data_IF_557285358631
#
_entry.id   IF_557285358631
#
_cell.length_a   1.000
_cell.length_b   1.000
_cell.length_c   1.000
_cell.angle_alpha   90.00
_cell.angle_beta   90.00
_cell.angle_gamma   90.00
#
_symmetry.space_group_name_H-M   'P 1'
#
loop_
_entity.id
_entity.type
_entity.pdbx_description
1 polymer ?
#
# COMPACT_ATOMS: atom_id res chain seq x y z
N UNK A 1 6.50 24.72 17.18
CA UNK A 1 5.54 24.29 16.23
C UNK A 1 5.47 23.21 15.21
N UNK A 2 7.05 22.77 14.94
CA UNK A 2 7.29 21.99 14.07
C UNK A 2 7.14 20.06 14.36
N UNK A 3 6.93 20.28 15.78
CA UNK A 3 6.89 18.67 16.28
C UNK A 3 5.53 18.99 16.94
N UNK A 4 4.86 19.51 17.02
CA UNK A 4 3.44 19.46 16.71
C UNK A 4 2.75 19.10 15.30
N UNK A 5 3.27 19.74 14.45
CA UNK A 5 3.06 19.83 12.94
C UNK A 5 3.05 17.67 12.79
N UNK A 6 4.73 17.45 13.20
CA UNK A 6 5.17 16.18 12.86
C UNK A 6 4.23 15.15 13.75
N UNK A 7 3.67 15.48 14.77
CA UNK A 7 2.64 14.51 15.41
C UNK A 7 1.72 14.33 14.88
N UNK A 8 0.88 14.93 14.13
CA UNK A 8 -0.32 15.17 14.05
C UNK A 8 0.13 14.48 12.27
N UNK A 9 0.88 14.21 11.42
CA UNK A 9 1.56 13.81 10.29
C UNK A 9 1.79 12.26 10.66
N UNK A 10 2.19 12.08 11.55
CA UNK A 10 2.76 10.95 11.76
C UNK A 10 1.56 9.76 12.76
N UNK A 11 0.58 10.90 12.87
CA UNK A 11 -0.98 10.29 13.50
C UNK A 11 -1.91 10.04 11.96
N UNK A 12 -1.59 10.28 11.01
CA UNK A 12 -2.35 10.29 9.96
C UNK A 12 -2.75 8.34 9.68
N UNK A 13 -2.04 8.27 9.21
CA UNK A 13 -2.13 6.31 8.70
C UNK A 13 -3.12 5.92 9.91
N UNK A 14 -2.73 5.32 10.68
CA UNK A 14 -3.18 4.86 12.07
C UNK A 14 -4.69 5.76 12.52
N UNK A 15 -5.09 7.10 12.26
CA UNK A 15 -6.05 8.01 12.36
C UNK A 15 -7.24 7.03 11.26
N UNK A 16 -6.50 7.28 9.95
CA UNK A 16 -7.35 7.10 8.78
C UNK A 16 -8.15 5.59 9.24
N UNK A 17 -6.54 4.47 9.59
CA UNK A 17 -7.25 3.10 9.27
C UNK A 17 -7.84 3.08 10.27
N UNK A 18 -7.82 3.06 11.84
CA UNK A 18 -8.96 2.95 12.84
C UNK A 18 -10.24 3.55 12.60
N UNK A 19 -10.90 4.42 11.37
CA UNK A 19 -12.15 4.61 11.12
C UNK A 19 -12.76 3.94 10.35
N UNK A 20 -11.77 2.85 9.73
CA UNK A 20 -12.43 1.71 8.56
C UNK A 20 -13.60 0.93 9.07
N UNK A 21 -14.23 0.69 8.40
CA UNK A 21 -15.54 -0.39 8.79
C UNK A 21 -14.84 -1.18 9.36
N UNK A 22 -14.71 -2.08 10.42
CA UNK A 22 -14.41 -3.35 11.04
C UNK A 22 -14.25 -4.88 9.88
N UNK A 23 -13.65 -5.53 9.95
CA UNK A 23 -13.64 -6.41 8.92
C UNK A 23 -13.28 -6.32 7.26
N UNK A 24 -12.47 -5.00 7.10
CA UNK A 24 -11.69 -4.61 6.06
C UNK A 24 -10.60 -4.21 6.36
N UNK A 25 -9.60 -5.00 5.37
CA UNK A 25 -7.97 -4.65 4.93
C UNK A 25 -7.96 -2.81 4.76
N UNK A 26 -6.80 -2.31 5.49
CA UNK A 26 -6.07 -1.30 5.01
C UNK A 26 -5.29 -1.00 4.21
N UNK A 27 -5.17 -0.91 3.25
CA UNK A 27 -4.22 -0.56 1.62
C UNK A 27 -3.55 0.67 1.44
N UNK A 28 -2.43 1.13 2.03
CA UNK A 28 -2.06 1.85 1.35
C UNK A 28 -0.99 2.18 0.01
N UNK A 29 -1.11 2.93 -1.23
CA UNK A 29 -0.54 3.54 -1.95
C UNK A 29 0.64 4.65 -2.33
N UNK A 30 1.54 4.04 -3.02
CA UNK A 30 2.97 5.16 -2.96
C UNK A 30 3.08 5.44 -4.77
N UNK A 31 2.47 6.60 -4.76
CA UNK A 31 2.94 6.98 -6.12
C UNK A 31 3.73 8.43 -6.09
N UNK A 32 4.14 8.99 -7.20
CA UNK A 32 4.99 9.75 -7.10
C UNK A 32 4.82 10.66 -8.80
N UNK A 33 4.49 12.13 -9.01
CA UNK A 33 3.96 12.40 -10.63
C UNK A 33 4.69 13.83 -10.32
N UNK A 34 5.01 14.22 -11.64
CA UNK A 34 5.72 15.72 -11.77
C UNK A 34 5.47 16.97 -11.26
N UNK A 35 6.39 17.78 -10.34
CA UNK A 35 5.92 18.56 -9.40
C UNK A 35 4.66 20.08 -10.18
N UNK A 36 5.29 20.07 -11.71
CA UNK A 36 3.96 20.82 -12.45
C UNK A 36 2.21 20.46 -12.41
N UNK A 37 2.54 19.04 -12.41
CA UNK A 37 1.47 18.31 -12.79
C UNK A 37 0.36 17.71 -11.81
N UNK A 38 1.42 18.17 -10.64
CA UNK A 38 0.90 17.71 -9.48
C UNK A 38 -1.05 17.62 -9.21
N UNK A 39 -1.65 19.08 -9.66
CA UNK A 39 -2.61 19.98 -8.83
C UNK A 39 -3.41 18.79 -10.10
N UNK A 40 -3.51 18.98 -10.94
CA UNK A 40 -4.07 18.06 -12.07
C UNK A 40 -3.92 16.20 -11.60
N UNK A 41 -2.81 16.03 -11.21
CA UNK A 41 -3.11 14.43 -10.72
C UNK A 41 -3.66 14.23 -9.62
N UNK A 42 -3.54 15.48 -8.78
CA UNK A 42 -4.39 15.30 -7.68
C UNK A 42 -5.84 14.97 -8.00
N UNK A 43 -6.15 16.18 -8.55
CA UNK A 43 -8.07 15.85 -9.17
C UNK A 43 -8.13 14.43 -9.81
N UNK A 44 -7.19 14.11 -11.08
CA UNK A 44 -7.72 12.77 -11.39
C UNK A 44 -7.95 11.73 -10.35
N UNK A 45 -6.63 11.58 -9.94
CA UNK A 45 -6.37 10.44 -8.32
C UNK A 45 -7.20 10.63 -7.54
N UNK A 46 -8.14 11.64 -7.22
CA UNK A 46 -9.36 11.47 -6.32
C UNK A 46 -10.75 11.14 -7.49
N UNK A 47 -10.76 11.87 -8.40
CA UNK A 47 -12.05 11.20 -9.18
C UNK A 47 -12.08 9.98 -9.84
N UNK A 48 -10.75 8.94 -9.81
CA UNK A 48 -10.60 7.70 -10.13
C UNK A 48 -10.52 6.86 -8.47
N UNK A 49 -10.61 7.20 -7.63
CA UNK A 49 -11.15 6.61 -6.97
C UNK A 49 -12.17 6.78 -6.06
N UNK A 50 -12.92 7.98 -6.18
CA UNK A 50 -14.48 8.04 -6.63
C UNK A 50 -15.30 7.07 -7.20
N UNK A 51 -14.87 7.42 -8.31
CA UNK A 51 -15.33 6.08 -9.75
C UNK A 51 -15.09 4.80 -9.25
N UNK A 52 -14.08 4.52 -8.55
CA UNK A 52 -14.32 3.07 -8.53
C UNK A 52 -14.35 2.89 -6.66
N UNK A 53 -15.18 3.87 -6.44
CA UNK A 53 -16.00 3.19 -4.82
C UNK A 53 -15.50 3.37 -3.51
N UNK A 54 -14.36 3.96 -4.00
CA UNK A 54 -13.38 4.30 -2.49
C UNK A 54 -13.94 5.58 -1.88
N UNK A 55 -14.99 6.14 -1.49
CA UNK A 55 -15.43 7.46 -1.19
C UNK A 55 -14.58 7.69 0.82
N UNK A 56 -14.19 7.11 0.96
CA UNK A 56 -13.56 7.18 2.25
C UNK A 56 -12.18 7.22 2.15
N UNK A 57 -11.20 6.87 0.82
CA UNK A 57 -10.16 6.88 1.00
C UNK A 57 -9.84 8.44 0.73
N UNK A 58 -8.37 8.29 1.02
CA UNK A 58 -7.70 9.58 1.75
C UNK A 58 -6.18 9.58 0.99
N UNK A 59 -5.85 10.97 0.87
CA UNK A 59 -4.84 11.21 0.07
C UNK A 59 -3.90 11.70 0.67
N UNK A 60 -2.73 11.89 1.05
CA UNK A 60 -1.82 12.85 1.87
C UNK A 60 -0.54 12.41 1.08
N UNK A 61 1.04 12.90 1.44
CA UNK A 61 1.83 12.73 1.25
C UNK A 61 3.41 13.96 0.96
N UNK A 62 4.33 13.84 0.31
CA UNK A 62 5.33 14.80 0.35
C UNK A 62 4.87 15.71 -0.89
N UNK A 63 4.11 16.82 -0.72
CA UNK A 63 3.38 17.30 -1.82
C UNK A 63 4.95 17.97 -2.55
N UNK A 64 5.66 18.43 -1.79
CA UNK A 64 7.03 19.06 -2.47
C UNK A 64 7.93 18.33 -3.39
N UNK A 65 7.52 16.99 -3.31
CA UNK A 65 8.70 16.16 -4.10
C UNK A 65 7.52 15.22 -5.24
N UNK A 66 6.06 15.79 -4.87
CA UNK A 66 5.46 15.01 -5.82
C UNK A 66 5.17 13.53 -5.62
N UNK A 67 5.28 13.26 -4.47
CA UNK A 67 4.77 11.62 -3.72
C UNK A 67 3.39 12.08 -2.90
N UNK A 68 2.53 10.96 -3.37
CA UNK A 68 1.24 11.40 -2.89
C UNK A 68 1.30 9.36 -2.42
N UNK A 69 0.71 9.57 -1.57
CA UNK A 69 0.01 8.23 -0.95
C UNK A 69 -1.33 8.37 -1.12
N UNK A 70 -1.98 7.43 -1.19
CA UNK A 70 -3.19 7.19 -1.00
C UNK A 70 -3.75 5.67 -0.40
N UNK A 71 -4.87 5.84 0.83
CA UNK A 71 -5.43 4.89 1.83
C UNK A 71 -6.81 5.01 1.18
N UNK A 72 -6.77 3.25 0.87
CA UNK A 72 -8.16 2.90 0.94
C UNK A 72 -8.08 1.61 1.24
N UNK A 73 -9.58 1.16 1.96
CA UNK A 73 -10.24 0.29 3.02
C UNK A 73 -11.25 -0.79 2.37
N UNK A 74 -10.99 -1.81 2.09
CA UNK A 74 -11.91 -2.75 1.78
C UNK A 74 -11.70 -4.44 2.24
N UNK A 75 -12.96 -5.22 1.97
CA UNK A 75 -12.85 -6.37 2.67
C UNK A 75 -12.43 -7.07 0.96
N UNK A 76 -11.69 -8.54 1.14
CA UNK A 76 -11.58 -9.16 0.11
C UNK A 76 -11.85 -10.73 0.09
N UNK A 77 -13.15 -10.86 0.53
CA UNK A 77 -14.24 -11.43 0.92
C UNK A 77 -15.02 -12.30 -0.61
N UNK A 78 -15.30 -11.68 -1.60
CA UNK A 78 -15.57 -12.00 -2.44
C UNK A 78 -14.77 -11.77 -3.85
N UNK A 79 -15.32 -12.13 -5.11
CA UNK A 79 -14.54 -12.13 -6.52
C UNK A 79 -14.62 -10.51 -6.66
N UNK A 80 -15.71 -10.26 -6.75
CA UNK A 80 -16.36 -8.93 -7.27
C UNK A 80 -15.39 -7.77 -6.33
N UNK A 81 -15.09 -7.72 -5.17
CA UNK A 81 -14.51 -6.80 -4.71
C UNK A 81 -12.45 -7.00 -4.52
N UNK A 82 -12.04 -8.32 -5.47
CA UNK A 82 -10.96 -8.75 -5.76
C UNK A 82 -10.61 -7.88 -7.20
N UNK A 83 -11.81 -8.14 -8.23
CA UNK A 83 -12.14 -7.57 -9.36
C UNK A 83 -12.17 -6.04 -9.19
N UNK A 84 -13.00 -5.50 -7.80
CA UNK A 84 -12.38 -3.79 -7.71
C UNK A 84 -11.14 -3.36 -7.87
N UNK A 85 -10.59 -3.90 -6.91
CA UNK A 85 -9.33 -3.23 -6.40
C UNK A 85 -8.22 -3.64 -7.95
N UNK A 86 -8.42 -4.87 -9.13
CA UNK A 86 -7.61 -5.13 -9.60
C UNK A 86 -7.83 -3.93 -10.74
N UNK A 87 -9.05 -3.22 -11.04
CA UNK A 87 -9.56 -2.67 -11.83
C UNK A 87 -8.66 -1.40 -10.85
N UNK A 88 -9.13 -0.92 -9.99
CA UNK A 88 -8.58 0.44 -9.87
C UNK A 88 -7.07 0.27 -9.80
N UNK A 89 -6.09 -0.68 -9.54
CA UNK A 89 -4.54 -0.25 -9.55
C UNK A 89 -4.25 -0.92 -11.18
N UNK A 90 -5.01 -1.04 -12.17
CA UNK A 90 -4.78 -1.18 -13.70
C UNK A 90 -5.08 0.16 -13.60
N UNK A 91 -6.38 0.75 -13.40
CA UNK A 91 -6.31 2.81 -13.99
C UNK A 91 -5.30 3.53 -13.25
N UNK A 92 -5.02 3.18 -12.48
CA UNK A 92 -4.16 3.76 -11.44
C UNK A 92 -2.43 3.67 -12.17
N UNK A 93 -2.61 2.80 -12.42
CA UNK A 93 -0.98 2.22 -13.88
C UNK A 93 -1.59 3.10 -14.47
N UNK A 94 -2.09 2.91 -15.69
CA UNK A 94 -2.20 3.94 -16.40
C UNK A 94 -2.55 5.52 -16.47
N UNK A 95 -3.37 5.99 -15.14
CA UNK A 95 -3.00 7.50 -14.65
C UNK A 95 -1.74 8.14 -14.30
N UNK A 96 -0.80 6.91 -13.75
CA UNK A 96 0.32 7.68 -13.72
C UNK A 96 1.45 7.31 -14.01
N UNK A 97 1.49 6.38 -15.26
CA UNK A 97 2.52 6.07 -15.91
C UNK A 97 2.31 6.46 -17.19
N UNK A 98 0.77 6.26 -18.08
CA UNK A 98 0.72 6.65 -19.32
C UNK A 98 0.32 8.47 -19.55
N UNK A 99 -0.88 8.93 -18.75
CA UNK A 99 -0.65 10.25 -18.91
C UNK A 99 0.01 11.12 -17.91
N UNK A 100 0.90 11.25 -16.63
CA UNK A 100 1.15 11.54 -16.08
C UNK A 100 2.77 11.37 -16.50
N UNK A 101 3.93 10.61 -16.41
CA UNK A 101 4.84 9.83 -16.95
C UNK A 101 5.78 10.08 -15.52
N UNK A 102 5.13 9.20 -14.96
CA UNK A 102 5.19 9.11 -13.24
C UNK A 102 5.72 8.13 -12.74
N UNK A 103 5.52 7.19 -11.65
CA UNK A 103 6.35 6.45 -10.81
C UNK A 103 5.06 6.01 -10.10
N UNK A 104 5.20 4.58 -10.19
CA UNK A 104 3.75 4.17 -9.39
C UNK A 104 4.64 3.67 -8.21
N UNK A 105 5.51 3.88 -7.77
CA UNK A 105 6.19 3.48 -6.39
C UNK A 105 7.85 4.73 -5.86
N UNK A 106 7.06 5.51 -5.47
CA UNK A 106 8.40 6.78 -4.94
C UNK A 106 9.27 6.13 -3.71
N UNK A 107 8.89 6.03 -2.67
CA UNK A 107 9.30 5.69 -1.17
C UNK A 107 9.26 4.67 -0.40
N UNK A 108 8.13 3.67 -0.84
CA UNK A 108 7.89 2.66 -0.20
C UNK A 108 8.41 1.27 -0.74
N UNK A 109 8.73 1.28 -1.56
CA UNK A 109 9.72 0.47 -2.26
C UNK A 109 8.55 -0.57 -3.15
N UNK A 110 8.94 -1.21 -4.57
CA UNK A 110 8.14 -2.14 -5.29
C UNK A 110 7.35 -3.34 -4.52
N UNK A 111 7.81 -3.78 -3.54
CA UNK A 111 7.57 -5.15 -3.30
C UNK A 111 6.84 -6.26 -4.07
N UNK A 112 5.91 -6.79 -3.37
CA UNK A 112 4.90 -7.66 -4.22
C UNK A 112 3.95 -7.17 -5.30
N UNK A 113 3.42 -6.00 -4.24
CA UNK A 113 1.81 -5.67 -5.00
C UNK A 113 1.97 -4.93 -6.51
N UNK A 114 3.43 -4.14 -6.13
CA UNK A 114 3.69 -3.26 -7.65
C UNK A 114 4.43 -4.68 -8.48
N UNK A 115 5.10 -5.30 -8.24
CA UNK A 115 5.92 -6.33 -9.44
C UNK A 115 5.07 -6.43 -10.52
N UNK A 116 4.17 -6.87 -10.80
CA UNK A 116 3.15 -6.71 -12.07
C UNK A 116 3.72 -5.97 -12.51
N UNK A 117 3.87 -4.81 -12.27
CA UNK A 117 3.72 -3.08 -13.25
C UNK A 117 5.06 -2.81 -13.67
N UNK A 118 6.26 -3.66 -12.93
CA UNK A 118 7.83 -2.92 -13.35
C UNK A 118 7.73 -2.47 -14.45
N UNK A 119 7.60 -4.06 -15.55
CA UNK A 119 8.06 -4.34 -16.82
C UNK A 119 6.96 -2.98 -17.53
N UNK A 120 5.82 -2.87 -17.03
CA UNK A 120 5.40 -1.73 -17.56
C UNK A 120 5.70 -0.07 -17.91
N UNK A 121 5.92 -0.09 -16.26
CA UNK A 121 6.28 1.73 -15.92
C UNK A 121 7.73 2.04 -16.75
N UNK A 122 8.52 0.54 -16.46
CA UNK A 122 10.55 0.43 -17.24
C UNK A 122 10.66 0.32 -18.36
N UNK A 123 9.82 0.18 -19.34
CA UNK A 123 9.39 -0.95 -20.61
C UNK A 123 10.86 -1.82 -20.29
N UNK A 124 10.64 -2.76 -21.53
CA UNK A 124 11.19 -4.07 -21.50
C UNK A 124 13.34 -3.60 -21.58
N UNK A 125 13.91 -2.98 -21.96
CA UNK A 125 14.53 -3.10 -21.76
C UNK A 125 15.70 -2.70 -20.10
N UNK A 126 15.16 -1.51 -19.54
CA UNK A 126 15.52 -1.19 -17.92
C UNK A 126 14.81 -2.79 -17.23
N UNK A 127 13.56 -3.50 -17.73
CA UNK A 127 12.87 -4.17 -16.58
C UNK A 127 14.70 -5.18 -16.63
N UNK A 128 15.21 -4.96 -18.43
CA UNK A 128 15.87 -6.48 -18.52
C UNK A 128 17.25 -6.20 -17.91
N UNK A 129 17.61 -5.21 -18.05
CA UNK A 129 18.76 -4.80 -17.18
C UNK A 129 18.41 -4.90 -15.51
N UNK A 130 17.26 -4.32 -15.04
CA UNK A 130 17.38 -4.87 -13.87
C UNK A 130 17.41 -6.53 -13.31
N UNK A 131 16.85 -7.21 -14.29
CA UNK A 131 16.83 -8.68 -13.69
C UNK A 131 18.36 -9.33 -14.31
N UNK A 132 19.00 -9.01 -15.09
CA UNK A 132 20.42 -9.20 -15.24
C UNK A 132 21.26 -9.08 -14.23
N UNK A 133 20.98 -7.69 -13.10
CA UNK A 133 21.46 -7.49 -12.10
C UNK A 133 21.18 -8.16 -10.56
N UNK A 134 19.87 -8.45 -10.73
CA UNK A 134 19.37 -9.37 -9.66
C UNK A 134 20.04 -10.59 -10.07
N UNK A 135 19.89 -11.38 -10.83
CA UNK A 135 20.57 -12.48 -11.34
C UNK A 135 21.90 -12.41 -11.17
N UNK A 136 22.81 -11.58 -11.39
CA UNK A 136 23.81 -11.57 -11.23
C UNK A 136 24.74 -11.69 -9.72
N UNK A 137 23.76 -11.19 -8.71
CA UNK A 137 23.72 -11.27 -6.68
C UNK A 137 23.21 -11.94 -6.72
N UNK A 138 22.30 -12.47 -7.26
CA UNK A 138 21.38 -13.70 -6.21
C UNK A 138 20.91 -14.51 -7.48
N UNK A 139 21.95 -15.14 -8.03
CA UNK A 139 22.11 -16.65 -9.10
C UNK A 139 21.31 -17.60 -8.78
N UNK A 140 21.01 -18.18 -7.47
CA UNK A 140 19.53 -19.10 -7.19
C UNK A 140 18.76 -18.37 -6.51
N UNK A 141 18.42 -17.05 -6.99
CA UNK A 141 17.22 -16.34 -6.32
C UNK A 141 16.70 -17.14 -4.78
N UNK A 142 17.36 -16.35 -3.95
CA UNK A 142 17.30 -17.30 -2.64
C UNK A 142 16.64 -15.84 -1.76
N UNK A 143 16.62 -14.77 -2.42
CA UNK A 143 16.91 -13.07 -2.00
C UNK A 143 15.20 -12.08 -2.46
N UNK A 144 14.62 -12.39 -1.51
CA UNK A 144 13.35 -11.81 -1.85
C UNK A 144 12.19 -12.35 -3.16
N UNK A 145 12.03 -13.38 -2.88
CA UNK A 145 11.76 -14.28 -4.26
C UNK A 145 10.18 -13.64 -4.33
N UNK A 146 10.34 -13.30 -5.74
CA UNK A 146 8.25 -12.34 -6.23
C UNK A 146 8.54 -10.75 -5.85
N UNK A 147 9.87 -10.68 -5.28
CA UNK A 147 9.94 -8.82 -5.14
C UNK A 147 10.04 -8.35 -6.49
N UNK A 148 9.78 -7.34 -6.60
CA UNK A 148 10.19 -6.32 -8.17
C UNK A 148 9.76 -7.12 -9.42
N UNK A 149 10.32 -8.58 -9.51
CA UNK A 149 10.39 -9.65 -10.26
C UNK A 149 9.11 -10.81 -10.11
N UNK A 150 8.20 -10.96 -10.55
CA UNK A 150 7.10 -11.52 -10.45
C UNK A 150 6.60 -12.07 -12.07
N UNK A 151 6.92 -13.68 -12.07
CA UNK A 151 6.22 -14.03 -13.38
C UNK A 151 4.96 -14.57 -13.50
N UNK A 152 3.63 -14.13 -11.85
CA UNK A 152 2.54 -14.08 -11.74
C UNK A 152 2.04 -12.80 -12.39
N UNK A 153 1.23 -12.53 -13.02
CA UNK A 153 0.83 -10.82 -13.19
C UNK A 153 -0.41 -10.63 -12.68
N UNK A 154 -0.82 -11.46 -11.60
CA UNK A 154 -1.98 -11.13 -10.47
C UNK A 154 -1.26 -11.87 -9.04
N UNK A 155 -0.30 -11.97 -8.92
CA UNK A 155 0.64 -11.85 -7.43
C UNK A 155 0.06 -10.79 -6.46
N UNK A 156 -0.26 -9.19 -7.06
CA UNK A 156 -0.76 -8.81 -5.97
C UNK A 156 -2.37 -9.12 -5.85
N UNK A 157 -2.98 -9.83 -6.76
CA UNK A 157 -4.56 -10.65 -6.03
C UNK A 157 -4.87 -11.49 -5.71
N UNK A 158 -3.35 -12.03 -4.66
CA UNK A 158 -3.40 -13.39 -4.39
C UNK A 158 -2.87 -13.40 -2.72
N UNK A 159 -3.36 -14.18 -1.67
CA UNK A 159 -2.37 -13.92 -0.50
C UNK A 159 -2.97 -12.81 0.24
N UNK A 160 -4.37 -12.05 -0.24
CA UNK A 160 -4.36 -11.31 1.03
C UNK A 160 -4.69 -11.85 2.61
N UNK A 161 -4.19 -10.52 3.28
CA UNK A 161 -4.46 -10.93 4.54
C UNK A 161 -5.81 -10.48 5.48
N UNK A 162 -6.36 -11.67 5.57
CA UNK A 162 -7.86 -11.75 6.27
C UNK A 162 -7.87 -10.42 7.28
N UNK A 163 -8.70 -10.00 8.18
CA UNK A 163 -8.83 -9.55 9.40
C UNK A 163 -10.41 -9.84 9.64
N UNK A 164 -10.36 -10.89 10.24
CA UNK A 164 -11.59 -11.54 11.33
C UNK A 164 -11.79 -10.67 12.51
N UNK A 165 -12.98 -10.61 12.68
CA UNK A 165 -13.77 -9.55 13.52
C UNK A 165 -13.68 -11.09 14.91
N UNK A 166 -13.15 -10.12 15.93
CA UNK A 166 -13.10 -10.95 17.40
C UNK A 166 -13.84 -9.87 18.03
N UNK A 167 -13.12 -8.68 18.82
CA UNK A 167 -13.99 -8.23 19.56
C UNK A 167 -13.97 -6.39 19.14
N UNK A 168 -15.13 -6.09 19.52
CA UNK A 168 -15.57 -4.46 19.02
C UNK A 168 -14.25 -3.44 19.77
N UNK A 169 -13.61 -3.89 20.73
CA UNK A 169 -12.54 -2.63 21.37
C UNK A 169 -11.30 -3.04 20.47
N UNK A 170 -10.94 -4.43 19.81
CA UNK A 170 -9.75 -4.65 18.97
C UNK A 170 -9.95 -4.39 17.32
N UNK A 171 -11.00 -4.47 16.90
CA UNK A 171 -11.50 -4.81 15.54
C UNK A 171 -11.07 -3.58 14.68
N UNK A 172 -11.01 -2.40 15.17
CA UNK A 172 -10.17 -1.10 14.77
C UNK A 172 -8.43 -1.36 14.82
N UNK A 173 -8.31 -2.23 15.39
CA UNK A 173 -6.84 -2.56 15.12
C UNK A 173 -5.89 -2.67 13.29
N UNK A 174 -5.75 -2.02 12.93
CA UNK A 174 -5.11 -2.43 12.11
C UNK A 174 -3.44 -2.84 11.79
N UNK A 175 -2.90 -3.30 13.19
CA UNK A 175 -1.84 -3.65 13.11
C UNK A 175 -0.55 -3.14 13.14
N UNK A 176 -0.71 -1.40 12.54
CA UNK A 176 0.42 -0.68 12.70
C UNK A 176 1.52 -0.96 13.61
N UNK A 177 1.75 -1.21 14.32
CA UNK A 177 2.83 -1.27 15.48
C UNK A 177 2.85 -0.08 16.50
N UNK A 178 2.27 1.28 16.28
CA UNK A 178 2.41 2.11 17.00
C UNK A 178 2.11 2.00 18.47
N UNK A 179 1.36 1.29 18.96
CA UNK A 179 1.06 1.32 20.21
C UNK A 179 2.40 0.38 20.80
N UNK A 180 3.58 -0.15 20.26
CA UNK A 180 4.08 -0.88 20.63
C UNK A 180 5.55 -0.26 21.62
N UNK A 181 5.49 1.11 21.00
CA UNK A 181 6.50 1.77 21.48
C UNK A 181 5.53 2.41 22.84
N UNK A 182 5.00 2.10 23.48
CA UNK A 182 4.12 2.77 24.68
C UNK A 182 3.67 0.98 25.50
N UNK A 183 3.89 0.19 24.95
CA UNK A 183 3.40 -1.37 25.46
C UNK A 183 4.43 -1.89 26.68
N UNK A 184 4.02 -1.79 27.99
CA UNK A 184 4.74 -2.07 29.36
C UNK A 184 5.36 -3.69 29.05
N UNK A 185 4.75 -4.07 28.09
CA UNK A 185 5.20 -5.74 28.06
C UNK A 185 5.76 -6.43 26.51
N UNK A 186 6.45 -4.73 25.73
CA UNK A 186 6.73 -5.09 24.35
C UNK A 186 8.23 -5.15 24.69
N UNK A 187 9.03 -6.34 24.34
CA UNK A 187 10.30 -7.14 24.41
C UNK A 187 10.61 -7.88 25.99
N UNK A 188 9.48 -8.02 26.47
CA UNK A 188 9.65 -8.63 27.66
C UNK A 188 8.30 -10.24 27.37
N UNK A 189 7.52 -9.73 26.49
CA UNK A 189 6.17 -11.00 25.97
C UNK A 189 5.76 -10.05 25.04
N UNK A 190 4.54 -10.83 25.03
CA UNK A 190 3.79 -9.89 23.35
C UNK A 190 3.16 -9.10 23.45
N UNK A 191 3.74 -8.08 22.66
CA UNK A 191 3.13 -6.30 22.76
C UNK A 191 1.58 -6.51 22.68
N UNK A 192 0.82 -5.50 22.74
CA UNK A 192 -0.88 -5.50 21.94
C UNK A 192 -1.01 -5.96 21.16
N UNK A 193 -0.71 -5.44 19.84
CA UNK A 193 -0.59 -5.76 19.03
C UNK A 193 -0.37 -7.20 18.14
N UNK A 194 0.65 -7.93 19.05
CA UNK A 194 0.96 -8.97 18.67
C UNK A 194 -0.14 -10.16 19.18
N UNK A 195 -0.62 -9.79 20.44
CA UNK A 195 -1.79 -10.18 20.97
C UNK A 195 -2.87 -10.16 20.21
N UNK A 196 -3.37 -9.12 19.65
CA UNK A 196 -4.76 -9.08 18.74
C UNK A 196 -4.49 -9.93 17.82
N UNK A 197 -3.26 -10.37 17.01
CA UNK A 197 -2.44 -11.24 15.70
C UNK A 197 -3.50 -12.15 16.31
N UNK A 198 -2.96 -12.86 17.36
CA UNK A 198 -2.55 -13.98 17.73
C UNK A 198 -4.79 -14.22 17.93
N UNK A 199 -5.01 -13.25 18.87
CA UNK A 199 -6.44 -13.53 18.68
C UNK A 199 -7.50 -13.45 17.21
N UNK A 200 -6.59 -13.13 16.33
CA UNK A 200 -7.94 -13.32 15.06
C UNK A 200 -7.33 -14.60 14.50
N UNK A 201 -6.17 -15.48 14.91
CA UNK A 201 -6.14 -16.36 14.31
C UNK A 201 -6.83 -17.78 15.37
N UNK A 202 -7.24 -17.76 16.21
CA UNK A 202 -7.73 -18.45 17.16
C UNK A 202 -9.32 -18.74 16.96
#
# INVERSE_FOLDING_TARGET
>A
EYSKYWAIRSGIFPSVGGTRRPGTTVLIEDVAFPLKELPEATADLQELLVTNEYHDACIYGHALEGNFHFIISQSFDSPEQVARYEKLMDEVKTLVVDKYDGSLKAEHGTGRNMAPFVKYEWGERAYGFMKAVKELFDPKGLLNPGVIFNEDPHCHLKHFKPMPLTNAHVDKCIECGFCEVNCLTCGFSLSSRQRIVIQREI
#
